data_IF_829666638671
#
_entry.id   IF_829666638671
#
_cell.length_a   1.000
_cell.length_b   1.000
_cell.length_c   1.000
_cell.angle_alpha   90.00
_cell.angle_beta   90.00
_cell.angle_gamma   90.00
#
_symmetry.space_group_name_H-M   'P 1'
#
loop_
_entity.id
_entity.type
_entity.pdbx_description
1 polymer ?
#
# COMPACT_ATOMS: atom_id res chain seq x y z
N UNK A 1 -0.99 -22.29 13.30
CA UNK A 1 -0.76 -21.30 14.00
C UNK A 1 -0.24 -20.01 14.23
N UNK A 2 1.29 -19.98 13.40
CA UNK A 2 2.28 -19.87 13.60
C UNK A 2 2.01 -18.46 12.94
N UNK A 3 1.16 -18.37 11.60
CA UNK A 3 0.35 -17.13 10.96
C UNK A 3 -0.28 -16.02 11.81
N UNK A 4 -0.79 -16.62 12.81
CA UNK A 4 -1.41 -15.59 13.82
C UNK A 4 -1.09 -14.74 14.30
N UNK A 5 0.38 -15.29 15.09
CA UNK A 5 1.16 -14.67 15.90
C UNK A 5 2.07 -13.46 15.29
N UNK A 6 2.59 -13.45 14.20
CA UNK A 6 3.45 -13.03 13.30
C UNK A 6 1.90 -11.62 12.74
N UNK A 7 0.87 -11.54 12.46
CA UNK A 7 -0.41 -10.80 12.59
C UNK A 7 -0.29 -9.86 13.66
N UNK A 8 -0.52 -10.32 14.77
CA UNK A 8 -0.23 -9.91 16.23
C UNK A 8 1.10 -9.00 16.50
N UNK A 9 2.25 -9.85 16.27
CA UNK A 9 3.40 -9.05 16.27
C UNK A 9 3.69 -7.40 15.48
N UNK A 10 2.90 -7.74 14.38
CA UNK A 10 2.70 -6.47 13.50
C UNK A 10 1.79 -5.49 13.93
N UNK A 11 0.44 -5.47 14.44
CA UNK A 11 -0.48 -5.14 15.72
C UNK A 11 0.39 -4.23 16.83
N UNK A 12 1.15 -5.01 17.67
CA UNK A 12 1.88 -4.61 18.54
C UNK A 12 2.95 -3.99 18.34
N UNK A 13 3.41 -3.61 17.17
CA UNK A 13 4.46 -2.74 16.59
C UNK A 13 4.50 -1.55 16.05
N UNK A 14 2.89 -1.33 16.15
CA UNK A 14 1.63 -0.24 15.23
C UNK A 14 1.81 0.67 17.00
N UNK A 15 1.54 0.31 18.25
CA UNK A 15 1.49 1.04 18.84
C UNK A 15 2.91 2.38 19.30
N UNK A 16 3.92 1.24 19.15
CA UNK A 16 5.18 1.87 19.03
C UNK A 16 5.71 2.88 18.36
N UNK A 17 5.09 3.00 17.23
CA UNK A 17 5.35 3.77 15.90
C UNK A 17 4.94 5.41 16.66
N UNK A 18 6.23 5.92 17.08
CA UNK A 18 5.77 7.45 17.43
C UNK A 18 5.59 8.18 16.32
N UNK A 19 4.28 8.96 16.54
CA UNK A 19 4.01 9.74 15.66
C UNK A 19 4.86 11.14 15.71
N UNK A 20 5.78 11.18 14.88
CA UNK A 20 6.50 12.77 14.68
C UNK A 20 5.55 13.40 13.56
N UNK A 21 4.86 14.61 14.04
CA UNK A 21 3.96 15.26 13.32
C UNK A 21 4.29 15.65 11.79
N UNK A 22 5.55 15.15 11.51
CA UNK A 22 6.40 15.57 9.75
C UNK A 22 5.60 14.71 8.68
N UNK A 23 5.87 13.24 9.19
CA UNK A 23 5.47 11.98 8.20
C UNK A 23 3.97 11.30 8.27
N UNK A 24 2.93 11.45 8.14
CA UNK A 24 1.96 10.34 7.65
C UNK A 24 1.78 9.58 7.64
N UNK A 25 1.75 8.19 8.22
CA UNK A 25 2.53 6.50 8.16
C UNK A 25 1.89 5.75 6.99
N UNK A 26 2.41 5.17 6.60
CA UNK A 26 2.44 4.17 5.16
C UNK A 26 3.01 2.79 5.50
N UNK A 27 1.74 2.20 4.45
CA UNK A 27 1.96 0.69 4.67
C UNK A 27 1.82 0.04 3.61
N UNK A 28 2.71 -0.45 2.73
CA UNK A 28 3.03 -1.29 1.74
C UNK A 28 2.87 -2.70 1.73
N UNK A 29 2.26 -3.36 0.96
CA UNK A 29 2.16 -4.64 0.75
C UNK A 29 2.35 -5.33 -0.64
N UNK A 30 3.81 -5.99 -0.55
CA UNK A 30 3.77 -6.56 -1.49
C UNK A 30 3.88 -8.22 -1.59
N UNK A 31 3.66 -8.98 -2.93
CA UNK A 31 3.92 -10.48 -3.22
C UNK A 31 3.75 -10.64 -4.74
N UNK A 32 3.43 -12.01 -4.77
CA UNK A 32 3.33 -12.62 -6.38
C UNK A 32 1.98 -12.24 -6.63
N UNK A 33 1.78 -12.17 -7.85
CA UNK A 33 0.66 -11.75 -8.53
C UNK A 33 -0.15 -12.58 -8.16
N UNK A 34 -1.57 -12.09 -8.32
CA UNK A 34 -2.64 -12.82 -8.17
C UNK A 34 -3.08 -13.31 -6.85
N UNK A 35 -2.52 -12.68 -5.74
CA UNK A 35 -2.82 -13.67 -4.23
C UNK A 35 -3.81 -12.35 -3.46
N UNK A 36 -4.06 -11.56 -4.54
CA UNK A 36 -5.29 -10.78 -3.45
C UNK A 36 -4.93 -9.69 -2.84
N UNK A 37 -3.70 -9.13 -2.49
CA UNK A 37 -3.08 -7.77 -2.18
C UNK A 37 -4.06 -6.94 -1.98
N UNK A 38 -4.11 -6.34 -3.22
CA UNK A 38 -4.76 -5.13 -3.55
C UNK A 38 -6.43 -5.62 -2.56
N UNK A 39 -6.59 -6.36 -2.34
CA UNK A 39 -8.17 -6.61 -1.79
C UNK A 39 -8.13 -6.56 -0.31
N UNK A 40 -6.98 -7.33 0.20
CA UNK A 40 -6.22 -7.06 1.39
C UNK A 40 -5.81 -5.82 1.86
N UNK A 41 -5.27 -4.92 1.39
CA UNK A 41 -4.85 -3.24 1.28
C UNK A 41 -6.02 -2.66 1.38
N UNK A 42 -7.36 -2.91 0.66
CA UNK A 42 -8.60 -2.09 0.43
C UNK A 42 -9.49 -2.24 1.49
N UNK A 43 -9.52 -3.64 2.18
CA UNK A 43 -10.15 -3.74 3.53
C UNK A 43 -9.33 -3.73 4.54
N UNK A 44 -7.98 -3.56 4.98
CA UNK A 44 -7.25 -2.75 6.09
C UNK A 44 -7.53 -1.58 5.78
N UNK A 45 -7.25 -0.18 5.07
CA UNK A 45 -7.44 1.32 4.73
C UNK A 45 -9.00 0.83 5.07
N UNK A 46 -10.15 0.56 5.16
CA UNK A 46 -11.66 0.44 5.37
C UNK A 46 -11.24 0.62 6.77
N UNK A 47 -10.68 -0.65 7.59
CA UNK A 47 -10.77 -0.87 8.83
C UNK A 47 -10.01 0.19 9.67
N UNK A 48 -9.05 0.67 9.15
CA UNK A 48 -8.20 1.49 9.58
C UNK A 48 -8.77 3.39 9.46
N UNK A 49 -9.52 3.29 8.65
CA UNK A 49 -10.34 4.49 8.14
C UNK A 49 -9.13 5.37 7.53
N UNK A 50 -7.83 4.73 7.14
CA UNK A 50 -6.72 5.39 5.92
C UNK A 50 -7.61 5.62 4.53
N UNK A 51 -6.18 6.21 4.25
CA UNK A 51 -6.47 6.23 2.15
C UNK A 51 -5.73 5.03 1.51
N UNK A 52 -6.42 4.85 0.78
CA UNK A 52 -6.07 3.55 -0.16
C UNK A 52 -5.06 3.97 -1.72
N UNK A 53 -4.17 3.53 -1.69
CA UNK A 53 -3.69 4.20 -2.96
C UNK A 53 -3.46 2.89 -3.74
N UNK A 54 -4.02 2.88 -5.07
CA UNK A 54 -4.03 2.28 -6.14
C UNK A 54 -2.77 2.47 -6.82
N UNK A 55 -1.60 1.60 -6.59
CA UNK A 55 -0.17 1.50 -7.48
C UNK A 55 -0.45 1.04 -9.30
N UNK A 56 -1.48 0.61 -9.35
CA UNK A 56 -1.41 0.05 -10.79
C UNK A 56 -2.28 0.99 -11.55
N UNK A 57 -3.71 1.79 -10.87
CA UNK A 57 -4.16 2.47 -11.22
C UNK A 57 -3.04 3.63 -11.57
N UNK A 58 -1.93 3.80 -10.90
CA UNK A 58 -1.11 5.37 -10.73
C UNK A 58 -0.26 5.25 -12.00
N UNK A 59 0.14 4.33 -12.16
CA UNK A 59 1.26 3.68 -13.08
C UNK A 59 0.55 3.74 -14.57
N UNK A 60 -1.07 2.91 -14.83
CA UNK A 60 -1.57 3.81 -16.13
C UNK A 60 -1.95 4.72 -16.43
N UNK A 61 -2.30 5.38 -15.37
CA UNK A 61 -2.63 7.36 -15.88
C UNK A 61 -1.43 7.48 -16.07
N UNK A 62 -0.14 7.49 -15.30
CA UNK A 62 1.15 8.04 -15.67
C UNK A 62 1.70 7.92 -16.86
N UNK A 63 1.65 6.27 -17.47
CA UNK A 63 1.75 5.88 -18.68
C UNK A 63 0.98 6.63 -19.69
N UNK A 64 -0.19 6.69 -19.53
CA UNK A 64 -0.91 7.20 -20.63
C UNK A 64 -0.95 8.79 -20.35
N UNK A 65 -0.08 9.65 -19.70
CA UNK A 65 0.04 10.95 -19.69
C UNK A 65 1.10 11.36 -20.37
N UNK A 66 2.19 10.35 -20.11
CA UNK A 66 3.53 10.20 -20.44
C UNK A 66 3.49 9.78 -22.64
N UNK A 67 2.39 8.92 -22.66
CA UNK A 67 2.29 8.88 -23.73
C UNK A 67 2.07 9.91 -24.63
N UNK A 68 0.91 10.60 -23.75
CA UNK A 68 0.12 11.72 -24.66
C UNK A 68 1.37 13.07 -24.80
N UNK A 69 2.64 13.32 -23.74
CA UNK A 69 3.63 13.94 -24.08
C UNK A 69 4.58 13.76 -24.58
N UNK A 70 4.60 12.50 -25.66
CA UNK A 70 5.34 11.35 -26.05
C UNK A 70 6.93 11.42 -25.17
N UNK A 71 6.81 11.34 -23.61
CA UNK A 71 7.58 11.01 -22.90
C UNK A 71 8.05 9.25 -22.86
N UNK A 72 9.28 8.65 -22.53
CA UNK A 72 9.26 7.21 -22.09
C UNK A 72 9.41 7.23 -20.52
N UNK A 73 8.31 6.40 -19.74
CA UNK A 73 8.46 6.14 -18.72
C UNK A 73 9.43 4.62 -18.43
N UNK A 74 10.33 4.71 -17.67
CA UNK A 74 11.38 3.26 -17.38
C UNK A 74 10.72 3.16 -15.54
N UNK A 75 10.02 2.19 -15.59
CA UNK A 75 9.14 1.79 -14.47
C UNK A 75 9.30 -0.04 -14.71
#
# INVERSE_FOLDING_TARGET
MEKMTEFIACFTRYEEFKMSEEHAPVITLDGPSGTGKGTISLMLARQLGWHFLDSGALYRVLAYAAKKKALILMI
#
